data_IF_304322506054
#
_entry.id   IF_304322506054
#
_cell.length_a   1.000
_cell.length_b   1.000
_cell.length_c   1.000
_cell.angle_alpha   90.00
_cell.angle_beta   90.00
_cell.angle_gamma   90.00
#
_symmetry.space_group_name_H-M   'P 1'
#
loop_
_entity.id
_entity.type
_entity.pdbx_description
1 polymer ?
#
# COMPACT_ATOMS: atom_id res chain seq x y z
N UNK A 1 0.41 9.37 -1.44
CA UNK A 1 -0.84 9.02 -1.70
C UNK A 1 -0.68 8.07 -2.50
N UNK A 2 -2.00 6.97 -2.05
CA UNK A 2 -2.08 6.45 -3.73
C UNK A 2 -3.48 6.67 -3.96
N UNK A 3 -3.67 7.89 -4.89
CA UNK A 3 -4.30 8.13 -5.35
C UNK A 3 -5.38 6.94 -6.35
N UNK A 4 -6.28 7.05 -5.77
CA UNK A 4 -7.16 5.69 -6.77
C UNK A 4 -7.78 7.21 -7.86
N UNK A 5 -7.47 6.56 -9.11
CA UNK A 5 -8.35 7.44 -10.14
C UNK A 5 -9.71 6.21 -10.78
N UNK A 6 -10.43 7.29 -10.54
CA UNK A 6 -11.90 6.22 -11.30
C UNK A 6 -12.29 7.54 -12.35
N UNK A 7 -12.90 6.90 -13.50
CA UNK A 7 -13.68 7.16 -14.49
C UNK A 7 -14.90 7.46 -14.76
N UNK A 8 -15.59 8.20 -14.45
CA UNK A 8 -17.04 7.80 -14.59
C UNK A 8 -17.47 8.63 -16.02
N UNK A 9 -18.08 8.04 -16.73
CA UNK A 9 -18.91 8.54 -17.73
C UNK A 9 -20.66 7.77 -17.79
N UNK A 10 -21.12 8.43 -19.03
CA UNK A 10 -23.13 7.98 -19.12
C UNK A 10 -23.02 6.87 -19.36
N UNK A 11 -21.60 6.23 -19.48
CA UNK A 11 -22.09 4.60 -20.54
C UNK A 11 -22.55 3.49 -19.40
N UNK A 12 -21.64 3.89 -17.89
CA UNK A 12 -21.62 2.84 -17.35
C UNK A 12 -20.99 3.60 -15.99
N UNK A 13 -22.06 3.46 -15.02
CA UNK A 13 -21.72 4.14 -13.24
C UNK A 13 -21.85 3.34 -12.58
N UNK A 14 -20.37 2.43 -12.33
CA UNK A 14 -20.06 1.41 -11.16
C UNK A 14 -20.44 1.87 -10.60
N UNK A 15 -20.87 1.22 -9.16
CA UNK A 15 -20.43 0.92 -7.89
C UNK A 15 -18.65 1.51 -7.56
N UNK A 16 -18.38 2.14 -6.99
CA UNK A 16 -16.63 2.71 -6.07
C UNK A 16 -16.28 2.24 -4.98
N UNK A 17 -15.18 1.98 -5.14
CA UNK A 17 -14.60 1.10 -3.48
C UNK A 17 -13.80 1.84 -3.03
N UNK A 18 -13.81 2.47 -2.31
CA UNK A 18 -12.56 3.83 -1.83
C UNK A 18 -11.93 3.31 -0.23
N UNK A 19 -11.25 3.70 0.23
CA UNK A 19 -10.83 3.76 1.30
C UNK A 19 -10.54 4.87 2.11
N UNK A 20 -10.72 4.66 3.20
CA UNK A 20 -10.69 5.86 4.67
C UNK A 20 -9.60 6.39 4.51
N UNK A 21 -9.53 7.92 5.26
CA UNK A 21 -8.16 8.59 4.89
C UNK A 21 -7.18 8.26 3.90
N UNK A 22 -7.66 8.53 2.32
CA UNK A 22 -7.21 8.06 1.24
C UNK A 22 -8.10 9.22 0.47
N UNK A 23 -6.93 9.92 -0.55
CA UNK A 23 -7.46 11.04 -1.02
C UNK A 23 -7.34 10.07 -2.50
N UNK A 24 -8.72 9.99 -3.19
CA UNK A 24 -9.45 9.29 -4.19
C UNK A 24 -9.74 10.46 -5.22
N UNK A 25 -9.63 10.74 -6.67
CA UNK A 25 -10.15 11.19 -7.66
C UNK A 25 -10.52 10.95 -8.22
N UNK A 26 -12.12 11.19 -8.83
CA UNK A 26 -13.06 10.94 -9.37
C UNK A 26 -12.91 11.44 -11.03
N UNK A 27 -12.26 11.41 -12.18
CA UNK A 27 -12.57 11.92 -13.15
C UNK A 27 -13.93 11.63 -13.93
N UNK A 28 -14.13 13.03 -14.28
CA UNK A 28 -15.75 13.18 -14.38
C UNK A 28 -15.67 13.81 -16.34
N UNK A 29 -16.26 13.13 -17.09
CA UNK A 29 -16.04 13.75 -18.61
C UNK A 29 -17.86 13.53 -18.39
N UNK A 30 -18.96 14.14 -18.12
CA UNK A 30 -20.72 14.21 -18.16
C UNK A 30 -21.09 15.86 -18.41
N UNK A 31 -20.76 16.28 -19.33
CA UNK A 31 -21.23 17.80 -19.66
C UNK A 31 -22.53 17.62 -19.62
N UNK A 32 -23.44 19.03 -18.59
CA UNK A 32 -24.59 18.78 -18.43
C UNK A 32 -25.05 18.20 -16.99
N UNK A 33 -24.54 17.54 -16.16
CA UNK A 33 -24.38 16.39 -15.05
C UNK A 33 -23.60 16.79 -14.06
N UNK A 34 -24.04 17.85 -13.39
CA UNK A 34 -23.26 18.12 -12.17
C UNK A 34 -23.50 17.20 -11.39
N UNK A 35 -21.85 16.49 -10.28
CA UNK A 35 -21.81 15.95 -9.70
C UNK A 35 -21.26 16.25 -8.38
N UNK A 36 -22.15 15.18 -6.97
CA UNK A 36 -21.91 15.87 -5.86
C UNK A 36 -21.47 13.70 -5.25
N UNK A 37 -20.66 14.20 -4.06
CA UNK A 37 -20.23 13.09 -3.44
C UNK A 37 -21.83 13.56 -1.72
N UNK A 38 -22.76 12.35 -1.61
CA UNK A 38 -23.44 12.46 -0.91
C UNK A 38 -23.57 10.99 0.11
N UNK A 39 -24.73 11.34 1.16
CA UNK A 39 -24.80 10.03 2.00
C UNK A 39 -25.72 9.38 2.59
N UNK A 40 -27.08 9.77 1.54
CA UNK A 40 -27.55 9.10 1.60
C UNK A 40 -28.53 8.41 0.75
N UNK A 41 -28.06 8.34 -0.33
CA UNK A 41 -28.79 7.99 -1.94
C UNK A 41 -27.91 8.38 -3.08
N UNK A 42 -28.62 7.50 -4.10
CA UNK A 42 -27.69 7.81 -5.36
C UNK A 42 -28.70 8.60 -6.04
N UNK A 43 -30.01 9.30 -5.31
CA UNK A 43 -30.50 10.59 -6.14
C UNK A 43 -30.44 11.80 -5.06
N UNK A 44 -30.00 13.24 -5.85
CA UNK A 44 -29.39 14.01 -5.52
C UNK A 44 -30.22 14.29 -4.63
N UNK A 45 -29.62 15.28 -3.75
CA UNK A 45 -30.34 15.75 -2.04
C UNK A 45 -29.14 16.71 -1.73
N UNK A 46 -29.82 18.30 -2.13
CA UNK A 46 -28.92 19.34 -1.40
C UNK A 46 -28.46 19.17 0.09
N UNK A 47 -29.27 18.83 0.63
CA UNK A 47 -28.82 18.59 2.17
C UNK A 47 -28.19 17.26 2.61
N UNK A 48 -27.91 16.82 2.20
CA UNK A 48 -26.84 15.11 1.97
C UNK A 48 -25.86 15.72 1.57
N UNK A 49 -25.36 16.48 1.31
CA UNK A 49 -24.08 16.94 0.00
C UNK A 49 -23.01 16.50 1.03
N UNK A 50 -21.57 15.87 0.96
CA UNK A 50 -20.80 15.94 1.74
C UNK A 50 -19.71 16.53 1.38
N UNK A 51 -19.33 18.04 2.15
CA UNK A 51 -18.53 18.69 2.05
C UNK A 51 -17.27 18.99 2.94
N UNK A 52 -17.14 17.62 3.84
CA UNK A 52 -15.88 17.48 4.89
C UNK A 52 -14.73 16.86 3.56
N UNK A 53 -13.96 16.59 3.44
CA UNK A 53 -12.75 15.75 2.34
C UNK A 53 -13.41 15.57 1.06
N UNK A 54 -14.14 16.54 0.56
CA UNK A 54 -14.64 16.85 -0.77
C UNK A 54 -14.23 17.86 -1.54
N UNK A 55 -13.56 17.96 -2.86
CA UNK A 55 -13.17 18.99 -3.24
C UNK A 55 -13.53 19.26 -4.79
N UNK A 56 -14.50 19.91 -5.44
CA UNK A 56 -15.08 19.78 -6.71
C UNK A 56 -16.42 19.10 -7.09
N UNK A 57 -17.51 19.47 -5.43
CA UNK A 57 -18.45 19.24 -5.65
C UNK A 57 -18.93 19.96 -6.84
N UNK A 58 -20.12 19.37 -7.88
CA UNK A 58 -20.84 20.09 -9.07
C UNK A 58 -19.77 20.44 -10.01
N UNK A 59 -18.95 19.80 -10.33
CA UNK A 59 -18.20 19.55 -11.37
C UNK A 59 -18.68 18.70 -12.24
N UNK A 60 -18.64 18.71 -13.67
CA UNK A 60 -19.50 18.11 -14.90
C UNK A 60 -18.22 17.28 -15.86
N UNK A 61 -17.27 18.32 -15.83
CA UNK A 61 -15.85 17.69 -16.39
C UNK A 61 -15.03 18.24 -15.96
N UNK A 62 -14.10 17.16 -15.57
CA UNK A 62 -12.41 17.31 -14.76
C UNK A 62 -12.97 16.60 -13.28
N UNK A 63 -12.00 16.88 -12.38
CA UNK A 63 -12.17 16.10 -11.08
C UNK A 63 -13.00 16.29 -9.80
N UNK A 64 -13.45 15.42 -9.14
CA UNK A 64 -14.24 15.51 -7.94
C UNK A 64 -12.82 14.86 -6.82
N UNK A 65 -11.86 15.26 -5.96
CA UNK A 65 -11.13 14.84 -4.92
C UNK A 65 -11.84 14.25 -3.58
N UNK A 66 -12.24 13.16 -3.10
CA UNK A 66 -12.75 12.84 -1.86
C UNK A 66 -11.72 12.31 -1.45
N UNK A 67 -11.87 12.75 0.10
CA UNK A 67 -10.67 11.90 1.25
C UNK A 67 -11.61 11.84 2.56
N UNK A 68 -12.43 10.30 2.32
CA UNK A 68 -13.61 10.02 3.56
C UNK A 68 -12.79 9.75 5.05
N UNK A 69 -13.19 10.03 5.60
CA UNK A 69 -12.74 10.00 6.96
C UNK A 69 -13.19 9.26 8.37
N UNK A 70 -14.37 8.64 7.69
CA UNK A 70 -15.30 7.08 8.49
C UNK A 70 -15.17 6.29 7.15
N UNK A 71 -15.23 5.26 7.48
CA UNK A 71 -16.20 3.72 6.63
C UNK A 71 -17.32 3.78 6.25
N UNK A 72 -17.91 3.43 5.46
CA UNK A 72 -19.44 3.84 5.40
C UNK A 72 -20.02 3.72 3.72
N UNK A 73 -21.25 3.72 3.85
CA UNK A 73 -21.53 3.92 2.40
C UNK A 73 -21.72 5.44 2.03
N UNK A 74 -21.45 6.18 0.86
CA UNK A 74 -21.75 7.12 0.45
C UNK A 74 -22.13 7.04 -1.21
N UNK A 75 -22.72 8.30 -1.76
CA UNK A 75 -23.17 8.11 -3.15
C UNK A 75 -22.48 9.13 -3.61
N UNK A 76 -22.11 8.71 -5.31
CA UNK A 76 -22.28 10.21 -6.16
C UNK A 76 -23.37 10.16 -6.51
N UNK A 77 -24.23 11.09 -6.98
CA UNK A 77 -25.30 12.06 -7.52
C UNK A 77 -25.07 13.12 -8.39
N UNK A 78 -25.98 12.80 -9.57
CA UNK A 78 -25.90 14.36 -10.37
C UNK A 78 -27.49 14.81 -10.05
N UNK A 79 -27.22 16.32 -9.59
CA UNK A 79 -27.97 17.40 -9.78
C UNK A 79 -28.96 17.59 -10.82
N UNK A 80 -28.77 16.74 -12.00
CA UNK A 80 -29.54 17.07 -13.13
C UNK A 80 -30.42 15.86 -13.26
N UNK A 81 -29.92 14.60 -13.09
CA UNK A 81 -30.74 13.30 -13.39
C UNK A 81 -30.57 12.58 -11.99
N UNK A 82 -31.98 11.69 -12.03
CA UNK A 82 -32.23 11.34 -10.62
C UNK A 82 -31.91 9.51 -11.26
N UNK A 83 -30.90 9.58 -12.26
CA UNK A 83 -31.18 7.99 -12.86
C UNK A 83 -29.67 8.11 -12.87
N UNK A 84 -28.61 9.12 -12.73
CA UNK A 84 -26.99 9.01 -12.70
C UNK A 84 -26.29 9.61 -11.69
N UNK A 85 -26.07 7.85 -10.86
CA UNK A 85 -25.65 7.99 -9.51
C UNK A 85 -25.58 6.82 -9.14
N UNK A 86 -24.46 6.63 -8.13
CA UNK A 86 -24.55 4.77 -7.64
C UNK A 86 -23.77 5.12 -6.40
N UNK A 87 -23.52 4.23 -5.95
CA UNK A 87 -22.46 3.75 -4.52
C UNK A 87 -21.38 3.63 -4.32
N UNK A 88 -20.61 4.23 -3.43
CA UNK A 88 -19.47 4.54 -2.73
C UNK A 88 -18.98 3.95 -1.50
N UNK A 89 -18.80 2.91 -1.79
CA UNK A 89 -18.49 1.81 -0.43
C UNK A 89 -17.15 2.92 0.14
N UNK A 90 -17.08 2.74 1.27
CA UNK A 90 -15.60 3.33 2.04
C UNK A 90 -15.44 2.38 3.11
N UNK A 91 -14.25 1.22 2.82
CA UNK A 91 -13.90 0.72 3.56
C UNK A 91 -12.29 0.28 4.51
N UNK A 92 -12.72 0.13 5.40
CA UNK A 92 -10.98 -0.03 5.64
C UNK A 92 -9.75 -0.55 4.90
N UNK A 93 -8.90 0.30 4.91
CA UNK A 93 -7.93 -1.00 3.65
C UNK A 93 -8.45 -2.36 4.46
N UNK A 94 -8.28 -3.14 3.19
CA UNK A 94 -8.16 -4.83 4.09
C UNK A 94 -6.74 -4.66 4.82
N UNK A 95 -6.76 -5.40 6.12
CA UNK A 95 -5.38 -5.81 6.49
C UNK A 95 -5.60 -7.25 6.08
N UNK A 96 -4.54 -7.60 5.46
CA UNK A 96 -4.39 -9.06 4.65
C UNK A 96 -4.03 -9.83 5.82
N UNK A 97 -5.40 -10.73 5.99
CA UNK A 97 -5.33 -11.34 7.49
C UNK A 97 -5.53 -12.57 6.84
N UNK A 98 -5.08 -13.64 6.54
CA UNK A 98 -5.12 -15.07 5.99
C UNK A 98 -4.84 -15.85 4.92
N UNK A 99 -5.05 -15.48 3.50
CA UNK A 99 -4.36 -16.24 2.26
C UNK A 99 -2.83 -15.79 2.32
N UNK A 100 -1.96 -15.52 2.93
CA UNK A 100 -0.43 -15.08 2.77
C UNK A 100 0.19 -16.19 2.85
N UNK A 101 -0.11 -17.61 3.18
CA UNK A 101 0.76 -18.97 3.52
C UNK A 101 1.04 -19.06 1.80
N UNK A 102 0.67 -18.66 0.92
CA UNK A 102 0.41 -19.30 -0.66
C UNK A 102 1.37 -17.82 -1.31
N UNK A 103 0.74 -16.76 -0.52
CA UNK A 103 1.25 -15.18 -1.62
C UNK A 103 2.26 -14.12 -0.47
N UNK A 104 2.93 -15.13 0.35
CA UNK A 104 4.30 -14.14 0.83
C UNK A 104 5.15 -14.42 0.01
N UNK A 105 5.43 -14.74 -1.17
CA UNK A 105 6.66 -15.09 -1.70
C UNK A 105 6.36 -13.93 -2.50
N UNK A 106 6.01 -13.26 -3.08
CA UNK A 106 5.98 -12.15 -3.82
C UNK A 106 5.38 -10.34 -3.00
N UNK A 107 5.72 -10.74 -1.83
CA UNK A 107 5.31 -9.25 -0.92
C UNK A 107 5.79 -8.73 -0.08
N UNK A 108 6.81 -7.48 -0.28
CA UNK A 108 7.99 -7.45 0.41
C UNK A 108 7.14 -7.08 1.78
N UNK A 109 7.89 -8.12 2.79
CA UNK A 109 7.62 -7.86 3.91
C UNK A 109 8.72 -7.84 5.01
N UNK A 110 8.82 -6.63 5.98
CA UNK A 110 9.90 -6.58 7.20
C UNK A 110 9.33 -7.50 8.21
N UNK A 111 10.74 -8.12 8.89
CA UNK A 111 10.15 -9.42 10.05
C UNK A 111 9.97 -8.09 11.54
N UNK A 112 9.45 -8.41 11.89
CA UNK A 112 9.45 -7.42 13.58
C UNK A 112 10.97 -7.79 14.18
N UNK A 113 11.08 -6.57 14.58
CA UNK A 113 12.55 -6.23 15.06
C UNK A 113 13.20 -5.54 14.40
N UNK A 114 13.11 -5.64 12.84
CA UNK A 114 13.58 -4.89 12.00
C UNK A 114 13.87 -3.11 11.98
N UNK A 115 14.63 -2.82 12.45
CA UNK A 115 15.43 -1.27 12.41
C UNK A 115 15.10 -0.22 11.26
N UNK A 116 14.14 0.37 11.64
CA UNK A 116 13.64 1.26 9.86
C UNK A 116 14.62 3.04 10.36
N UNK A 117 15.06 3.43 9.48
CA UNK A 117 15.54 4.51 9.72
C UNK A 117 14.39 5.98 9.32
N UNK A 118 14.46 6.57 10.63
CA UNK A 118 13.90 7.48 10.59
C UNK A 118 14.17 8.85 10.83
N UNK A 119 13.62 10.10 10.83
CA UNK A 119 14.22 11.59 11.19
C UNK A 119 14.49 11.87 12.63
N UNK A 120 14.47 10.64 13.41
CA UNK A 120 15.06 10.50 15.03
C UNK A 120 15.55 9.82 15.26
N UNK A 121 16.44 8.65 14.29
CA UNK A 121 17.03 7.29 13.84
C UNK A 121 16.54 5.90 13.91
N UNK A 122 16.80 5.12 14.26
CA UNK A 122 16.43 3.84 13.66
C UNK A 122 15.30 3.52 14.90
N UNK A 123 14.53 2.86 14.26
CA UNK A 123 13.15 3.06 14.95
C UNK A 123 12.76 0.92 14.71
N UNK A 124 12.36 0.14 15.77
CA UNK A 124 11.79 -1.15 15.18
C UNK A 124 10.27 -1.11 14.84
N UNK A 125 10.24 -1.88 13.80
CA UNK A 125 9.08 -1.57 12.44
C UNK A 125 7.54 -1.64 13.46
N UNK A 126 7.48 -2.61 14.61
CA UNK A 126 6.48 -2.47 15.11
C UNK A 126 5.84 -1.73 15.86
N UNK A 127 6.86 -0.03 16.42
CA UNK A 127 6.79 0.85 17.08
C UNK A 127 6.36 2.14 16.15
N UNK A 128 6.88 1.54 14.62
CA UNK A 128 6.28 2.71 14.28
C UNK A 128 4.62 2.90 13.59
N UNK A 129 4.30 3.85 13.11
CA UNK A 129 2.92 4.36 12.79
C UNK A 129 2.62 5.37 12.11
N UNK A 130 1.61 4.80 11.53
CA UNK A 130 1.20 6.16 10.24
C UNK A 130 1.63 7.77 10.54
N UNK A 131 1.96 8.05 9.60
CA UNK A 131 2.32 9.75 10.00
C UNK A 131 3.76 9.89 10.30
N UNK A 132 4.64 8.41 10.40
CA UNK A 132 5.78 8.68 11.23
C UNK A 132 6.69 9.37 10.26
N UNK A 133 8.10 9.77 10.07
CA UNK A 133 8.79 10.22 9.35
C UNK A 133 10.00 9.35 8.86
N UNK A 134 9.81 9.20 7.99
CA UNK A 134 10.92 7.64 7.62
C UNK A 134 11.41 8.62 6.74
N UNK A 135 13.17 7.91 6.70
CA UNK A 135 14.14 8.81 5.48
C UNK A 135 14.05 7.82 4.24
N UNK A 136 14.03 8.44 3.13
CA UNK A 136 13.98 7.44 1.69
C UNK A 136 14.82 7.96 1.41
N UNK A 137 15.90 7.37 0.29
CA UNK A 137 16.92 7.44 -0.16
C UNK A 137 16.85 7.66 -1.72
N UNK A 138 15.54 7.37 -2.05
CA UNK A 138 14.81 7.67 -3.20
C UNK A 138 13.60 6.86 -3.72
N UNK A 139 13.24 6.98 -5.01
CA UNK A 139 11.59 6.76 -5.46
C UNK A 139 12.68 5.23 -6.29
N UNK A 140 11.68 4.34 -6.58
CA UNK A 140 11.62 2.88 -7.03
C UNK A 140 10.99 3.07 -8.27
N UNK A 141 11.33 3.27 -9.31
CA UNK A 141 10.39 3.11 -10.50
C UNK A 141 9.80 1.61 -11.07
N UNK A 142 8.93 1.88 -11.88
CA UNK A 142 8.48 0.81 -12.17
C UNK A 142 9.21 -0.41 -12.55
N UNK A 143 10.39 0.12 -13.50
CA UNK A 143 11.80 -0.84 -14.46
C UNK A 143 12.63 -0.61 -13.03
N UNK A 144 12.45 -0.63 -11.81
CA UNK A 144 13.17 -1.43 -10.42
C UNK A 144 14.78 0.10 -10.48
N UNK A 145 14.89 0.69 -11.20
CA UNK A 145 15.79 1.83 -11.55
C UNK A 145 15.43 2.24 -10.24
N UNK A 146 16.60 2.89 -9.15
CA UNK A 146 16.44 3.79 -8.09
C UNK A 146 17.00 5.60 -8.46
N UNK A 147 15.88 6.13 -8.53
CA UNK A 147 15.90 7.54 -8.31
C UNK A 147 16.23 8.59 -7.26
N UNK A 148 17.22 8.70 -7.22
CA UNK A 148 17.80 9.48 -5.86
C UNK A 148 17.58 10.72 -5.32
N UNK A 149 16.60 10.74 -4.36
CA UNK A 149 16.52 11.93 -4.10
C UNK A 149 15.65 11.78 -2.35
N UNK A 150 16.89 12.19 -1.81
CA UNK A 150 16.89 11.55 -0.21
C UNK A 150 16.20 12.63 0.49
N UNK A 151 15.25 12.99 0.81
CA UNK A 151 13.73 13.23 1.75
C UNK A 151 13.45 12.29 3.10
N UNK A 152 12.78 13.18 3.54
CA UNK A 152 11.81 12.33 4.81
C UNK A 152 10.58 12.31 4.46
N UNK A 153 10.03 10.99 4.39
CA UNK A 153 8.71 11.00 4.04
C UNK A 153 7.48 10.50 4.94
N UNK A 154 6.10 11.02 4.91
CA UNK A 154 5.45 10.10 5.88
C UNK A 154 5.20 8.37 5.55
N UNK A 155 5.44 7.57 6.52
CA UNK A 155 4.57 6.25 6.12
C UNK A 155 2.95 6.66 5.93
N UNK A 156 2.40 6.27 5.02
CA UNK A 156 0.71 6.38 4.81
C UNK A 156 0.06 5.59 5.40
N UNK A 157 0.78 4.42 5.40
CA UNK A 157 0.31 3.15 5.79
C UNK A 157 1.24 1.67 6.91
N UNK A 158 0.96 1.78 7.90
CA UNK A 158 2.02 0.43 8.04
C UNK A 158 0.61 -0.91 8.77
N UNK A 159 0.98 -1.78 8.28
CA UNK A 159 0.07 -3.25 9.22
C UNK A 159 1.05 -4.49 9.03
N UNK A 160 0.86 -5.23 10.13
CA UNK A 160 1.46 -6.56 10.00
C UNK A 160 0.74 -7.74 10.58
N UNK A 161 1.02 -8.61 10.51
CA UNK A 161 0.05 -10.04 10.37
C UNK A 161 0.98 -11.29 10.67
N UNK A 162 0.24 -12.50 11.53
CA UNK A 162 1.40 -13.32 12.06
C UNK A 162 0.95 -14.61 10.95
N UNK A 163 2.17 -15.33 10.57
CA UNK A 163 2.41 -16.53 9.58
C UNK A 163 2.55 -17.33 10.70
N UNK A 164 1.86 -19.03 10.67
CA UNK A 164 2.30 -19.79 11.27
C UNK A 164 2.90 -20.45 9.74
N UNK A 165 4.11 -20.55 9.72
CA UNK A 165 5.00 -21.68 8.35
C UNK A 165 4.13 -22.52 7.94
N UNK A 166 3.74 -23.26 7.05
CA UNK A 166 3.35 -24.50 6.51
C UNK A 166 4.19 -24.90 5.29
N UNK A 167 5.17 -24.22 4.66
CA UNK A 167 5.96 -24.52 3.99
C UNK A 167 7.14 -23.68 3.66
N UNK A 168 8.10 -23.87 3.05
CA UNK A 168 9.47 -23.51 2.88
C UNK A 168 9.23 -21.76 2.43
N UNK A 169 8.70 -21.33 1.61
CA UNK A 169 8.19 -20.41 0.33
C UNK A 169 7.72 -18.91 1.61
N UNK A 170 6.81 -19.42 2.84
CA UNK A 170 6.74 -18.15 3.39
C UNK A 170 8.07 -18.11 4.82
N UNK A 171 8.86 -18.49 4.82
CA UNK A 171 9.72 -19.05 5.89
C UNK A 171 10.66 -17.29 5.23
N UNK A 172 10.86 -16.22 6.66
CA UNK A 172 11.69 -15.07 6.03
C UNK A 172 13.19 -15.79 5.67
N UNK A 173 14.06 -15.12 5.23
CA UNK A 173 15.60 -14.84 4.98
C UNK A 173 16.60 -14.06 5.46
N UNK A 174 17.37 -14.67 6.10
CA UNK A 174 18.37 -13.76 7.02
C UNK A 174 19.30 -13.59 5.82
N UNK A 175 19.27 -12.37 6.23
CA UNK A 175 20.87 -11.44 5.66
C UNK A 175 21.41 -11.62 6.56
N UNK A 176 22.89 -11.66 6.82
CA UNK A 176 23.24 -11.96 8.85
C UNK A 176 24.13 -9.84 8.41
N UNK A 177 24.28 -9.96 9.85
CA UNK A 177 25.33 -8.51 9.85
C UNK A 177 26.44 -8.75 9.17
N UNK A 178 26.79 -7.44 8.41
CA UNK A 178 28.29 -7.43 7.40
C UNK A 178 28.25 -8.40 6.00
N UNK A 179 27.12 -8.98 5.76
CA UNK A 179 26.66 -9.60 5.08
C UNK A 179 26.95 -8.91 3.55
N UNK A 180 27.03 -8.11 3.10
CA UNK A 180 27.12 -6.89 1.89
C UNK A 180 28.41 -5.80 2.06
N UNK A 181 29.44 -5.97 3.53
CA UNK A 181 30.04 -4.69 3.93
C UNK A 181 29.83 -4.46 5.15
N UNK A 182 30.94 -3.87 6.01
CA UNK A 182 31.02 -3.51 7.26
C UNK A 182 30.19 -2.30 7.23
N UNK A 183 28.60 -3.16 8.37
CA UNK A 183 28.02 -2.11 8.67
C UNK A 183 26.82 -2.73 7.74
N UNK A 184 26.39 -3.39 6.98
CA UNK A 184 25.37 -3.70 5.87
C UNK A 184 25.03 -5.36 5.76
N UNK A 185 24.19 -5.26 6.42
CA UNK A 185 23.36 -5.15 7.42
C UNK A 185 24.41 -4.84 8.41
N UNK A 186 23.84 -3.70 9.28
CA UNK A 186 24.01 -3.62 10.98
C UNK A 186 23.65 -4.13 12.00
N UNK A 187 22.72 -5.20 11.65
CA UNK A 187 22.57 -6.36 12.52
C UNK A 187 21.49 -7.14 11.34
N UNK A 188 21.33 -8.34 11.59
CA UNK A 188 20.50 -9.56 11.04
C UNK A 188 19.37 -8.92 10.78
N UNK A 189 19.62 -8.79 9.68
CA UNK A 189 18.11 -8.31 8.76
C UNK A 189 17.20 -9.98 8.41
N UNK A 190 16.02 -9.70 8.54
CA UNK A 190 14.95 -10.77 8.53
C UNK A 190 13.91 -9.76 7.54
N UNK A 191 13.93 -11.19 6.47
CA UNK A 191 12.80 -9.81 5.00
C UNK A 191 11.84 -11.33 4.78
N UNK A 192 10.54 -11.39 4.08
CA UNK A 192 10.03 -12.38 3.16
C UNK A 192 10.89 -12.29 1.82
N UNK A 193 10.26 -13.84 1.26
CA UNK A 193 11.35 -14.03 0.25
C UNK A 193 11.67 -13.39 -1.06
N UNK A 194 10.38 -13.01 -1.17
CA UNK A 194 10.29 -11.78 -2.36
C UNK A 194 10.44 -10.40 -2.26
N UNK A 195 11.35 -9.98 -0.82
CA UNK A 195 11.57 -8.59 -0.88
C UNK A 195 12.36 -7.87 -1.21
N UNK A 196 12.75 -7.08 -1.76
CA UNK A 196 14.00 -6.62 -2.98
C UNK A 196 14.80 -5.59 -1.95
N UNK A 197 16.13 -6.00 -2.26
CA UNK A 197 17.20 -5.18 -1.08
C UNK A 197 18.05 -4.61 -2.58
N UNK A 198 18.35 -3.69 -2.22
CA UNK A 198 19.63 -2.65 -3.50
C UNK A 198 20.81 -3.50 -3.00
N UNK A 199 21.73 -4.32 -4.11
CA UNK A 199 23.32 -4.21 -3.52
C UNK A 199 24.21 -3.57 -4.27
N UNK A 200 24.82 -2.47 -3.46
CA UNK A 200 25.90 -1.67 -4.14
C UNK A 200 24.98 -0.87 -4.65
N UNK A 201 24.00 -0.03 -4.38
CA UNK A 201 23.17 1.27 -4.28
C UNK A 201 22.75 0.99 -6.16
N UNK A 202 22.74 0.01 -6.76
CA UNK A 202 22.48 -0.12 -7.73
C UNK A 202 21.73 -1.05 -8.82
N UNK A 203 21.27 -2.75 -7.37
CA UNK A 203 20.84 -3.32 -8.05
C UNK A 203 19.80 -4.15 -7.16
N UNK A 204 18.67 -3.82 -7.97
CA UNK A 204 17.25 -4.19 -6.61
C UNK A 204 16.93 -5.92 -7.14
N UNK A 205 17.47 -7.03 -5.71
CA UNK A 205 17.21 -8.09 -6.37
C UNK A 205 16.54 -8.67 -4.96
N UNK A 206 15.74 -9.64 -5.48
CA UNK A 206 14.84 -10.25 -4.56
C UNK A 206 15.41 -11.15 -3.31
N UNK A 207 15.45 -11.39 -2.24
CA UNK A 207 16.10 -11.80 -1.23
C UNK A 207 16.56 -13.75 -1.68
N UNK A 208 15.06 -14.09 -2.03
CA UNK A 208 15.39 -15.45 -2.43
C UNK A 208 16.53 -15.76 -3.58
N UNK A 209 16.44 -14.49 -4.19
CA UNK A 209 17.65 -15.06 -5.06
C UNK A 209 19.27 -14.65 -5.21
N UNK A 210 19.21 -14.09 -3.84
CA UNK A 210 20.62 -13.67 -3.17
C UNK A 210 21.79 -14.71 -2.24
N UNK A 211 20.31 -15.81 -1.60
CA UNK A 211 20.42 -17.00 -0.94
C UNK A 211 22.31 -17.44 -1.06
N UNK A 212 23.15 -17.59 -0.14
CA UNK A 212 24.20 -18.40 -0.66
C UNK A 212 24.39 -19.23 0.70
N UNK A 213 23.42 -19.34 1.40
CA UNK A 213 24.09 -20.64 2.28
C UNK A 213 25.17 -20.39 3.55
N UNK A 214 25.50 -19.01 3.46
CA UNK A 214 26.52 -19.35 4.49
C UNK A 214 25.83 -17.86 5.04
N UNK A 215 25.86 -16.62 4.48
CA UNK A 215 25.93 -15.18 4.99
C UNK A 215 23.91 -14.55 5.06
N UNK A 216 23.29 -15.61 3.69
CA UNK A 216 22.58 -15.10 3.73
C UNK A 216 21.99 -16.40 3.55
N UNK A 217 20.62 -16.69 3.68
CA UNK A 217 19.70 -18.18 3.92
C UNK A 217 18.60 -18.31 4.29
N UNK A 218 17.89 -18.93 4.02
CA UNK A 218 16.38 -18.98 4.39
C UNK A 218 16.38 -19.76 5.95
N UNK A 219 15.49 -19.31 7.12
CA UNK A 219 15.69 -19.28 8.49
C UNK A 219 14.34 -20.75 8.74
N UNK A 220 14.82 -21.98 8.58
CA UNK A 220 14.62 -23.64 8.31
C UNK A 220 14.02 -23.54 9.60
N UNK A 221 14.20 -22.94 11.09
CA UNK A 221 13.67 -23.24 12.12
C UNK A 221 12.44 -22.69 12.83
N UNK A 222 12.40 -21.28 11.67
CA UNK A 222 11.51 -20.07 11.75
C UNK A 222 10.02 -21.32 11.87
N UNK A 223 9.04 -21.49 12.97
CA UNK A 223 7.59 -22.02 12.85
C UNK A 223 6.92 -20.62 12.69
N UNK A 224 6.88 -19.76 13.01
CA UNK A 224 6.01 -18.62 13.13
C UNK A 224 6.63 -17.26 12.65
N UNK A 225 6.02 -16.17 11.95
CA UNK A 225 7.02 -14.62 11.92
C UNK A 225 5.58 -13.75 11.91
N UNK A 226 6.10 -12.58 12.43
CA UNK A 226 5.27 -11.59 12.28
C UNK A 226 6.04 -10.63 10.86
N UNK A 227 5.22 -10.13 9.99
CA UNK A 227 5.73 -9.77 9.13
C UNK A 227 4.58 -8.49 9.18
N UNK A 228 5.38 -7.48 8.54
CA UNK A 228 5.06 -5.84 8.73
C UNK A 228 5.23 -5.20 7.31
N UNK A 229 4.39 -4.60 6.60
CA UNK A 229 4.19 -4.06 5.75
C UNK A 229 4.47 -2.58 6.16
N UNK A 230 5.24 -1.78 5.42
CA UNK A 230 5.80 -0.37 5.32
C UNK A 230 5.08 0.40 4.05
N UNK A 231 4.17 1.09 3.49
CA UNK A 231 4.14 2.14 2.61
C UNK A 231 4.42 3.62 2.94
N UNK A 232 5.24 4.16 2.02
CA UNK A 232 5.19 5.61 1.54
C UNK A 232 4.40 6.16 0.82
N UNK A 233 4.34 7.30 0.51
CA UNK A 233 3.32 7.56 -0.83
C UNK A 233 3.95 7.45 -2.42
N UNK A 234 5.26 7.22 -2.02
CA UNK A 234 5.84 6.57 -3.65
C UNK A 234 6.61 5.53 -3.02
N UNK A 235 6.68 4.17 -4.39
CA UNK A 235 7.44 3.34 -4.09
C UNK A 235 8.71 3.80 -4.06
N UNK A 236 9.52 3.44 -2.43
CA UNK A 236 10.47 3.81 -2.13
C UNK A 236 11.56 3.27 -1.55
N UNK A 237 13.19 3.62 -1.91
CA UNK A 237 13.93 3.21 -1.11
C UNK A 237 14.22 3.70 0.56
N UNK A 238 14.53 2.57 1.38
CA UNK A 238 14.02 3.25 2.69
C UNK A 238 15.27 2.17 3.16
N UNK A 239 15.68 2.42 4.06
CA UNK A 239 17.27 1.78 4.88
C UNK A 239 16.24 1.28 5.97
N UNK A 240 16.29 -0.34 6.08
CA UNK A 240 16.21 -1.17 7.15
C UNK A 240 17.47 -2.23 7.71
N UNK A 241 17.65 -2.16 8.86
CA UNK A 241 18.86 -2.56 9.49
C UNK A 241 20.47 -1.88 8.88
N UNK A 242 20.46 -0.39 8.04
CA UNK A 242 21.50 -0.19 7.55
C UNK A 242 21.63 -1.06 6.29
N UNK A 243 20.51 -1.66 5.34
CA UNK A 243 20.28 -1.81 4.27
C UNK A 243 19.27 -1.14 3.31
N UNK A 244 19.67 -1.04 2.05
CA UNK A 244 18.69 0.17 1.45
C UNK A 244 17.99 -1.53 0.87
N UNK A 245 16.21 -0.81 0.94
CA UNK A 245 15.55 -1.96 0.59
C UNK A 245 14.23 -1.18 0.15
N UNK A 246 13.26 -1.64 -0.51
CA UNK A 246 11.69 -1.43 -0.82
C UNK A 246 10.96 -1.37 0.38
N UNK A 247 10.49 -0.04 -0.16
CA UNK A 247 8.79 0.09 1.17
C UNK A 247 7.90 -0.48 0.07
N UNK A 248 6.81 -1.00 1.33
CA UNK A 248 5.49 -1.58 0.51
C UNK A 248 5.06 -0.87 -0.57
N UNK A 249 4.35 -1.24 -1.80
CA UNK A 249 3.19 -0.54 -2.93
C UNK A 249 2.27 -1.30 -2.85
N UNK A 250 0.66 -0.57 -2.58
CA UNK A 250 0.11 -1.08 -2.95
C UNK A 250 -0.32 -1.25 -4.66
N UNK A 251 -0.74 -2.30 -5.19
CA UNK A 251 -0.49 -2.61 -6.51
C UNK A 251 -1.84 -3.43 -6.92
N UNK A 252 -3.15 -2.37 -7.15
CA UNK A 252 -4.51 -2.87 -7.54
C UNK A 252 -4.41 -3.99 -8.43
N UNK A 253 -3.34 -3.85 -9.25
CA UNK A 253 -3.44 -4.77 -10.72
C UNK A 253 -3.18 -6.18 -10.16
N UNK A 254 -2.43 -6.27 -8.95
CA UNK A 254 -2.28 -7.37 -8.66
C UNK A 254 -3.16 -8.23 -7.97
N UNK A 255 -4.35 -7.70 -7.23
CA UNK A 255 -5.29 -7.97 -6.28
C UNK A 255 -6.43 -8.05 -7.42
N UNK A 256 -7.18 -7.01 -8.72
CA UNK A 256 -7.77 -7.24 -9.93
C UNK A 256 -7.40 -8.29 -10.85
N UNK A 257 -6.31 -9.04 -10.85
CA UNK A 257 -5.91 -10.22 -11.73
C UNK A 257 -7.15 -11.38 -11.90
N UNK A 258 -8.05 -11.65 -12.32
CA UNK A 258 -9.30 -12.29 -12.24
C UNK A 258 -8.59 -13.99 -12.08
N UNK A 259 -8.48 -14.19 -10.83
CA UNK A 259 -8.67 -15.11 -9.82
C UNK A 259 -9.56 -14.53 -9.05
N UNK A 260 -11.05 -15.82 -8.97
CA UNK A 260 -12.08 -14.93 -7.83
C UNK A 260 -11.25 -16.12 -6.45
N UNK A 261 -10.93 -15.18 -5.36
CA UNK A 261 -10.59 -15.71 -4.10
C UNK A 261 -11.13 -15.11 -3.13
N UNK A 262 -11.94 -13.84 -3.64
CA UNK A 262 -13.23 -13.74 -2.81
C UNK A 262 -14.74 -13.81 -3.17
N UNK A 263 -14.96 -15.16 -2.79
CA UNK A 263 -16.04 -15.37 -2.97
C UNK A 263 -16.57 -15.16 -1.36
N UNK A 264 -17.54 -14.21 -1.11
CA UNK A 264 -18.55 -13.76 0.03
C UNK A 264 -19.77 -14.75 -0.04
N UNK A 265 -19.47 -16.23 0.79
CA UNK A 265 -19.86 -17.15 1.44
C UNK A 265 -19.54 -17.78 2.45
N UNK A 266 -20.71 -17.35 3.32
CA UNK A 266 -21.04 -17.90 4.57
C UNK A 266 -20.68 -17.16 6.24
#
# INVERSE_FOLDING_TARGET
MATQVFVVNLEGVSPLTLYVNESNTINLNVPGYPFYIQKSSSVYTLGDVVTQGVVGNGTQVGTITFTPTATGIYYYASSASATVGNKIDVIDRPVMEVALAEVAEDIPCYCKGTLILTNQGYVKIEDIKKNDLVIREGIITPSGTLERNVMVVPVIWISSFKVKILNSQSRPICITKNAFGEHFPSEDLYISPGHKIFINDKLLLEANDIINGNTIYQDNECESVEYYHLECEEHSAIYANGCLSESYIWRKDIFDGDKGVFDEEK
#
